data_IF_320115890423
#
_entry.id   IF_320115890423
#
_cell.length_a   1.000
_cell.length_b   1.000
_cell.length_c   1.000
_cell.angle_alpha   90.00
_cell.angle_beta   90.00
_cell.angle_gamma   90.00
#
_symmetry.space_group_name_H-M   'P 1'
#
loop_
_entity.id
_entity.type
_entity.pdbx_description
1 polymer ?
#
# COMPACT_ATOMS: atom_id res chain seq x y z
N UNK A 1 -17.79 26.83 -28.74
CA UNK A 1 -16.48 26.06 -28.97
C UNK A 1 -15.46 26.30 -28.28
N UNK A 2 -15.30 26.30 -27.00
CA UNK A 2 -14.26 27.04 -26.20
C UNK A 2 -13.65 25.56 -25.39
N UNK A 3 -12.98 25.63 -26.16
CA UNK A 3 -11.50 24.66 -25.54
C UNK A 3 -11.31 24.97 -24.10
N UNK A 4 -11.64 24.31 -22.98
CA UNK A 4 -11.22 24.26 -21.67
C UNK A 4 -9.85 23.93 -21.77
N UNK A 5 -8.97 25.01 -21.63
CA UNK A 5 -7.26 23.77 -21.06
C UNK A 5 -7.66 23.56 -19.30
N UNK A 6 -7.65 22.46 -18.82
CA UNK A 6 -7.76 21.86 -17.91
C UNK A 6 -6.10 22.04 -17.28
N UNK A 7 -5.64 22.89 -16.59
CA UNK A 7 -4.69 23.06 -15.77
C UNK A 7 -3.91 21.75 -14.91
N UNK A 8 -3.33 20.84 -15.55
CA UNK A 8 -2.94 19.91 -14.27
C UNK A 8 -2.39 20.26 -13.01
N UNK A 9 -4.07 20.10 -12.07
CA UNK A 9 -3.09 20.71 -10.63
C UNK A 9 -3.02 19.04 -10.37
N UNK A 10 -1.28 18.87 -9.83
CA UNK A 10 -0.87 18.17 -9.22
C UNK A 10 -0.91 18.59 -8.21
N UNK A 11 -1.27 17.91 -7.14
CA UNK A 11 -1.80 18.31 -6.04
C UNK A 11 -0.55 17.95 -5.27
N UNK A 12 0.83 18.93 -5.22
CA UNK A 12 2.18 18.56 -4.50
C UNK A 12 1.21 18.70 -3.23
N UNK A 13 1.54 17.43 -2.38
CA UNK A 13 1.30 17.33 -0.89
C UNK A 13 2.13 17.83 -0.51
N UNK A 14 2.59 19.20 0.21
CA UNK A 14 3.36 19.77 0.95
C UNK A 14 3.44 19.34 2.63
N UNK A 15 4.26 18.60 2.70
CA UNK A 15 4.56 17.54 3.80
C UNK A 15 5.15 18.70 5.05
N UNK A 16 4.41 19.43 5.50
CA UNK A 16 5.44 20.27 6.97
C UNK A 16 5.98 19.15 7.42
N UNK A 17 7.20 18.98 7.99
CA UNK A 17 8.11 18.31 8.81
C UNK A 17 7.50 18.46 10.25
N UNK A 18 6.79 17.61 10.54
CA UNK A 18 6.44 17.88 12.54
C UNK A 18 7.41 17.13 12.96
N UNK A 19 7.93 17.62 13.51
CA UNK A 19 9.03 16.53 14.93
C UNK A 19 8.23 15.73 15.88
N UNK A 20 8.21 14.24 15.69
CA UNK A 20 7.19 13.66 16.64
C UNK A 20 7.90 13.68 18.15
N UNK A 21 6.94 14.53 18.95
CA UNK A 21 7.29 14.34 20.50
C UNK A 21 6.86 12.48 20.41
N UNK A 22 8.43 12.54 21.50
CA UNK A 22 8.14 11.18 21.72
C UNK A 22 7.34 10.63 22.76
N UNK A 23 6.05 10.68 23.05
CA UNK A 23 5.26 10.06 24.06
C UNK A 23 5.06 8.74 23.81
N UNK A 24 5.72 7.88 25.11
CA UNK A 24 5.74 6.41 25.12
C UNK A 24 4.04 6.56 25.47
N UNK A 25 3.13 5.78 24.56
CA UNK A 25 2.22 5.14 25.19
C UNK A 25 2.22 4.06 26.36
N UNK A 26 2.07 4.78 27.57
CA UNK A 26 1.90 3.73 28.43
C UNK A 26 1.09 2.81 28.53
N UNK A 27 0.76 1.81 28.40
CA UNK A 27 -0.14 0.61 28.74
C UNK A 27 -0.19 0.27 30.12
N UNK A 28 -1.32 0.30 30.63
CA UNK A 28 -1.28 -0.12 31.88
C UNK A 28 -1.42 -1.82 31.82
N UNK A 29 -0.55 -2.08 32.97
CA UNK A 29 -0.67 -3.95 32.96
C UNK A 29 -2.10 -4.51 33.34
N UNK A 30 -2.43 -5.28 32.69
CA UNK A 30 -3.84 -6.15 33.17
C UNK A 30 -4.59 -6.82 32.17
N UNK A 31 -3.73 -6.95 30.73
CA UNK A 31 -4.41 -7.25 29.77
C UNK A 31 -3.81 -7.86 28.85
N UNK A 32 -4.33 -9.06 28.65
CA UNK A 32 -3.73 -10.31 27.52
C UNK A 32 -3.69 -10.02 25.53
N UNK A 33 -4.14 -8.15 25.50
CA UNK A 33 -4.29 -7.89 23.94
C UNK A 33 -2.85 -7.55 23.60
N UNK A 34 -2.82 -6.69 22.67
CA UNK A 34 -1.64 -6.91 21.26
C UNK A 34 -0.90 -5.70 22.04
N UNK A 35 0.33 -5.93 22.05
CA UNK A 35 1.66 -4.92 22.53
C UNK A 35 2.26 -4.39 21.26
N UNK A 36 2.05 -2.99 21.27
CA UNK A 36 2.77 -2.13 20.13
C UNK A 36 4.29 -1.72 20.60
N UNK A 37 5.32 -2.71 20.03
CA UNK A 37 6.25 -1.82 20.38
C UNK A 37 7.30 -0.84 18.94
N UNK A 38 8.28 -0.21 19.08
CA UNK A 38 8.84 0.50 18.24
C UNK A 38 10.05 -0.78 17.92
N UNK A 39 9.98 -1.23 16.42
CA UNK A 39 11.46 -1.86 16.13
C UNK A 39 12.44 -1.87 15.87
N UNK A 40 12.07 -0.78 15.19
CA UNK A 40 13.16 0.26 14.02
C UNK A 40 12.82 1.79 13.97
N UNK A 41 13.80 2.98 14.05
CA UNK A 41 12.91 4.48 14.01
C UNK A 41 14.45 4.98 13.34
N UNK A 42 14.57 4.31 11.98
CA UNK A 42 15.93 4.86 11.50
C UNK A 42 14.94 6.21 10.08
N UNK A 43 13.65 5.91 10.50
CA UNK A 43 13.21 6.70 9.45
C UNK A 43 13.27 6.39 7.90
N UNK A 44 12.86 4.79 7.84
CA UNK A 44 12.98 3.97 6.59
C UNK A 44 11.64 4.77 5.87
N UNK A 45 12.07 4.89 4.68
CA UNK A 45 10.63 4.86 3.49
C UNK A 45 10.49 6.47 3.37
N UNK A 46 9.21 6.72 3.25
CA UNK A 46 8.40 8.08 3.16
C UNK A 46 7.04 7.77 2.53
N UNK A 47 6.34 8.20 2.25
CA UNK A 47 5.08 8.29 1.81
C UNK A 47 4.57 7.23 0.96
N UNK A 48 4.20 5.59 1.73
CA UNK A 48 3.55 4.88 0.83
C UNK A 48 4.40 3.67 0.93
N UNK A 49 5.75 3.22 1.92
CA UNK A 49 6.28 2.50 2.26
C UNK A 49 5.25 1.28 2.35
N UNK A 50 5.80 -0.04 1.25
CA UNK A 50 5.49 -1.32 1.67
C UNK A 50 6.64 -2.16 2.40
N UNK A 51 5.91 -3.33 2.63
CA UNK A 51 7.18 -4.36 3.11
C UNK A 51 6.57 -5.82 2.81
N UNK A 52 7.04 -6.59 3.12
CA UNK A 52 6.75 -8.22 2.95
C UNK A 52 7.88 -8.94 4.29
N UNK A 53 7.40 -9.97 4.40
CA UNK A 53 8.06 -10.98 5.01
C UNK A 53 9.19 -11.71 4.05
N UNK A 54 10.32 -11.52 4.29
CA UNK A 54 11.12 -12.75 3.06
C UNK A 54 11.22 -14.22 3.67
N UNK A 55 11.56 -14.68 2.36
CA UNK A 55 11.84 -16.50 2.77
C UNK A 55 12.48 -16.76 3.92
N UNK A 56 13.71 -15.71 4.27
CA UNK A 56 14.48 -15.69 5.38
C UNK A 56 13.42 -15.63 6.94
N UNK A 57 12.27 -14.87 6.77
CA UNK A 57 11.82 -14.79 8.05
C UNK A 57 12.47 -13.20 8.22
N UNK A 58 12.67 -12.76 7.40
CA UNK A 58 13.24 -11.40 8.09
C UNK A 58 12.28 -10.28 7.47
N UNK A 59 11.77 -9.07 7.94
CA UNK A 59 10.67 -8.34 7.18
C UNK A 59 11.57 -7.39 6.26
N UNK A 60 11.19 -7.04 4.89
CA UNK A 60 11.72 -6.33 3.89
C UNK A 60 10.74 -5.26 3.59
N UNK A 61 11.90 -3.72 3.61
CA UNK A 61 10.75 -2.43 3.19
C UNK A 61 11.58 -1.48 2.23
N UNK A 62 10.74 -1.52 1.79
CA UNK A 62 11.17 -0.81 0.59
C UNK A 62 11.36 1.21 1.37
N UNK A 63 12.19 1.42 0.36
CA UNK A 63 12.75 3.38 0.87
C UNK A 63 12.17 3.91 -0.67
N UNK A 64 11.42 4.58 -0.89
CA UNK A 64 11.20 5.74 -2.26
C UNK A 64 11.99 6.72 -1.98
N UNK A 65 12.16 7.55 -1.10
CA UNK A 65 13.36 8.46 -0.69
C UNK A 65 14.76 8.03 -1.09
N UNK A 66 15.12 6.96 -0.62
CA UNK A 66 16.58 6.44 -0.80
C UNK A 66 16.49 5.67 -2.09
N UNK A 67 15.52 4.85 -2.83
CA UNK A 67 15.88 4.10 -4.18
C UNK A 67 15.93 2.98 -3.17
N UNK A 68 16.21 2.27 -2.21
CA UNK A 68 16.69 1.60 -1.62
C UNK A 68 15.58 0.05 -1.39
N UNK A 69 15.94 -0.92 -0.78
CA UNK A 69 15.58 -2.35 -0.47
C UNK A 69 16.00 -2.68 1.03
N UNK A 70 15.71 -2.38 2.05
CA UNK A 70 16.17 -2.65 3.47
C UNK A 70 15.43 -3.76 4.21
N UNK A 71 17.09 -4.56 4.27
CA UNK A 71 16.19 -6.08 5.32
C UNK A 71 16.53 -5.56 7.02
N UNK A 72 15.11 -5.87 7.65
CA UNK A 72 15.24 -5.60 8.90
C UNK A 72 15.03 -6.88 9.78
N UNK A 73 16.22 -6.86 10.82
CA UNK A 73 15.78 -8.29 11.37
C UNK A 73 14.49 -8.07 12.65
N UNK A 74 13.45 -9.30 12.51
CA UNK A 74 12.27 -8.92 13.15
C UNK A 74 12.64 -8.90 14.96
N UNK A 75 13.81 -9.20 15.50
CA UNK A 75 14.16 -10.06 16.85
C UNK A 75 14.41 -8.57 17.48
N UNK A 76 15.25 -7.44 16.91
CA UNK A 76 15.95 -6.47 17.22
C UNK A 76 15.84 -5.07 16.67
N UNK A 77 15.46 -5.44 14.98
CA UNK A 77 15.14 -4.15 14.50
C UNK A 77 16.56 -4.01 13.27
N UNK A 78 17.55 -4.09 13.87
CA UNK A 78 18.97 -3.96 12.81
C UNK A 78 18.66 -4.20 11.30
N UNK A 79 19.29 -3.41 10.49
CA UNK A 79 18.54 -2.76 9.27
C UNK A 79 20.03 -2.97 8.27
N UNK A 80 19.45 -3.77 7.13
CA UNK A 80 20.71 -4.38 6.10
C UNK A 80 20.14 -3.96 4.63
N UNK A 81 20.67 -2.52 3.93
CA UNK A 81 20.32 -2.28 2.81
C UNK A 81 20.79 -3.33 1.52
N UNK A 82 20.04 -4.48 1.37
CA UNK A 82 20.55 -5.42 0.21
C UNK A 82 19.70 -5.22 -1.06
N UNK A 83 19.83 -3.74 -1.59
CA UNK A 83 19.38 -3.28 -2.81
C UNK A 83 19.22 -1.69 -3.15
N UNK A 84 19.84 -0.99 -4.04
CA UNK A 84 19.92 0.00 -4.20
C UNK A 84 20.21 0.31 -5.74
N UNK A 85 19.51 2.07 -5.97
CA UNK A 85 19.88 2.19 -7.40
C UNK A 85 18.21 2.07 -8.44
N UNK A 86 17.41 2.40 -7.47
CA UNK A 86 15.58 2.34 -7.83
C UNK A 86 15.39 3.84 -8.09
N UNK A 87 14.72 4.01 -8.77
CA UNK A 87 14.19 4.98 -9.15
C UNK A 87 13.20 6.30 -7.74
N UNK A 88 14.02 7.36 -7.32
CA UNK A 88 13.49 8.21 -6.31
C UNK A 88 12.14 8.71 -6.54
N UNK A 89 11.50 9.00 -5.37
CA UNK A 89 10.03 9.38 -5.15
C UNK A 89 10.39 11.08 -5.57
N UNK A 90 9.92 11.88 -6.33
CA UNK A 90 9.71 13.19 -6.82
C UNK A 90 8.64 14.08 -6.57
N UNK A 91 7.53 14.05 -6.34
CA UNK A 91 6.40 14.47 -5.74
C UNK A 91 5.90 14.00 -4.49
N UNK A 92 6.60 13.58 -3.52
CA UNK A 92 6.62 13.24 -1.68
C UNK A 92 6.15 12.33 -1.65
N UNK A 93 5.75 11.42 -2.78
CA UNK A 93 5.18 10.07 -3.12
C UNK A 93 5.67 9.27 -3.87
N UNK A 94 5.69 7.89 -3.82
CA UNK A 94 6.00 7.17 -4.77
C UNK A 94 7.91 6.62 -4.87
N UNK A 95 8.40 6.01 -6.05
CA UNK A 95 9.73 5.39 -6.36
C UNK A 95 9.48 4.05 -5.60
N UNK A 96 10.56 3.34 -4.55
CA UNK A 96 10.13 2.10 -4.11
C UNK A 96 8.78 2.21 -3.35
N UNK A 97 7.75 1.38 -3.95
CA UNK A 97 6.49 1.45 -2.95
C UNK A 97 6.41 -0.36 -2.49
N UNK A 98 6.75 -1.17 -2.87
CA UNK A 98 6.01 -2.33 -2.55
C UNK A 98 7.40 -3.48 -2.78
N UNK A 99 7.27 -4.64 -2.25
CA UNK A 99 8.17 -5.61 -2.36
C UNK A 99 7.30 -7.01 -2.71
N UNK A 100 7.98 -7.77 -3.36
CA UNK A 100 7.23 -9.18 -3.31
C UNK A 100 8.72 -10.04 -3.90
N UNK A 101 8.53 -11.59 -3.03
CA UNK A 101 9.27 -12.59 -3.12
C UNK A 101 9.14 -13.73 -4.15
N UNK A 102 9.76 -14.06 -5.08
CA UNK A 102 9.39 -15.22 -6.40
C UNK A 102 10.70 -16.18 -5.36
N UNK A 103 10.68 -17.03 -4.82
CA UNK A 103 11.39 -18.08 -4.11
C UNK A 103 12.65 -17.00 -3.50
N UNK A 104 13.56 -16.98 -3.66
CA UNK A 104 14.33 -16.21 -2.73
C UNK A 104 15.10 -14.54 -3.96
N UNK A 105 14.06 -14.25 -5.08
CA UNK A 105 14.26 -13.38 -5.37
C UNK A 105 13.23 -12.01 -5.16
N UNK A 106 14.04 -10.98 -4.61
CA UNK A 106 13.25 -9.92 -4.31
C UNK A 106 12.47 -9.41 -5.58
N UNK A 107 11.16 -8.81 -5.86
CA UNK A 107 10.66 -7.68 -7.17
C UNK A 107 10.59 -6.39 -6.24
N UNK A 108 11.08 -5.84 -6.91
CA UNK A 108 10.12 -4.06 -6.53
C UNK A 108 9.12 -3.36 -7.05
N UNK A 109 8.21 -3.27 -6.63
CA UNK A 109 7.61 -2.13 -7.39
C UNK A 109 7.59 -0.69 -7.26
N UNK A 110 8.13 -0.10 -8.62
CA UNK A 110 8.27 1.35 -8.33
C UNK A 110 6.96 1.96 -9.23
N UNK A 111 6.32 2.99 -8.09
CA UNK A 111 5.71 4.15 -8.57
C UNK A 111 5.80 5.82 -8.83
N UNK A 112 5.36 6.65 -9.34
CA UNK A 112 5.11 7.57 -9.37
C UNK A 112 6.42 8.17 -10.13
N UNK A 113 6.63 7.63 -11.17
CA UNK A 113 8.19 7.73 -11.98
C UNK A 113 8.10 7.85 -13.12
N UNK A 114 8.54 8.11 -14.32
CA UNK A 114 8.40 8.29 -15.70
C UNK A 114 7.83 9.67 -16.43
N UNK A 115 7.09 9.92 -17.30
CA UNK A 115 6.80 10.85 -18.23
C UNK A 115 6.35 11.81 -17.43
N UNK A 116 4.86 11.37 -16.95
CA UNK A 116 3.61 11.63 -16.03
C UNK A 116 4.27 12.39 -14.90
N UNK A 117 5.30 12.23 -14.39
CA UNK A 117 5.92 12.68 -12.97
C UNK A 117 7.17 13.37 -13.38
N UNK A 118 7.77 13.81 -14.60
CA UNK A 118 8.72 14.51 -14.39
C UNK A 118 10.42 13.94 -14.70
N UNK A 119 10.35 12.79 -14.53
CA UNK A 119 11.45 11.81 -14.86
C UNK A 119 11.17 10.63 -15.73
N UNK A 120 11.67 11.34 -17.23
CA UNK A 120 11.06 10.58 -18.18
C UNK A 120 11.93 9.27 -18.78
N UNK A 121 13.42 9.68 -17.70
CA UNK A 121 13.91 8.12 -18.18
C UNK A 121 13.86 6.99 -16.79
N UNK A 122 13.16 7.38 -16.14
CA UNK A 122 13.02 6.72 -14.80
C UNK A 122 11.34 5.48 -15.24
N UNK A 123 11.27 3.95 -15.11
CA UNK A 123 10.45 3.21 -15.41
C UNK A 123 9.58 3.06 -13.88
N UNK A 124 7.85 3.22 -14.61
CA UNK A 124 6.92 2.70 -13.62
C UNK A 124 6.65 1.40 -13.51
N UNK A 125 6.89 0.04 -12.89
CA UNK A 125 7.22 -1.15 -12.80
C UNK A 125 7.75 -1.70 -11.82
N UNK A 126 7.52 -3.25 -12.25
CA UNK A 126 7.89 -3.81 -11.55
C UNK A 126 10.06 -4.32 -11.94
N UNK A 127 10.68 -3.98 -10.66
CA UNK A 127 12.15 -4.21 -10.90
C UNK A 127 12.68 -5.46 -9.91
N UNK A 128 13.42 -5.95 -10.32
CA UNK A 128 13.76 -7.39 -10.15
C UNK A 128 15.31 -7.35 -9.53
N UNK A 129 15.49 -7.26 -7.97
CA UNK A 129 17.25 -7.22 -7.18
C UNK A 129 17.96 -8.53 -8.02
N UNK A 130 19.10 -7.84 -8.50
CA UNK A 130 20.12 -8.83 -9.03
C UNK A 130 21.01 -8.98 -7.55
N UNK A 131 21.97 -10.03 -7.84
CA UNK A 131 23.21 -11.00 -6.74
C UNK A 131 24.03 -9.02 -6.65
N UNK A 132 24.46 -8.54 -7.15
CA UNK A 132 25.12 -7.26 -6.91
C UNK A 132 24.42 -5.87 -6.28
N UNK A 133 23.48 -6.23 -5.87
CA UNK A 133 22.42 -5.67 -4.99
C UNK A 133 22.23 -4.24 -6.05
N UNK A 134 22.22 -4.19 -7.08
CA UNK A 134 21.15 -3.57 -8.44
C UNK A 134 20.12 -3.76 -8.77
N UNK A 135 18.92 -3.16 -9.34
CA UNK A 135 18.15 -3.68 -9.86
C UNK A 135 18.11 -3.43 -11.34
N UNK A 136 16.91 -4.61 -11.82
CA UNK A 136 16.66 -4.37 -13.05
C UNK A 136 15.14 -4.66 -13.54
N UNK A 137 15.12 -3.35 -14.42
CA UNK A 137 12.99 -3.87 -14.34
C UNK A 137 12.99 -4.77 -15.12
N UNK A 138 11.81 -5.48 -14.85
CA UNK A 138 11.38 -6.51 -14.94
C UNK A 138 9.91 -6.47 -15.79
N UNK A 139 8.91 -5.52 -15.71
CA UNK A 139 8.21 -5.02 -16.38
C UNK A 139 7.56 -3.61 -16.22
N UNK A 140 7.42 -3.31 -17.15
CA UNK A 140 7.33 -1.87 -17.44
C UNK A 140 5.47 -1.54 -17.38
N UNK A 141 4.89 -0.95 -16.63
CA UNK A 141 3.81 -1.03 -16.20
C UNK A 141 3.02 0.21 -16.61
N UNK A 142 4.22 1.32 -16.45
CA UNK A 142 3.51 2.86 -16.78
C UNK A 142 3.47 2.76 -18.13
N UNK A 143 4.31 2.24 -19.37
CA UNK A 143 4.14 2.26 -20.45
C UNK A 143 2.99 1.34 -20.91
N UNK A 144 2.87 0.06 -20.46
CA UNK A 144 1.64 -1.03 -20.73
C UNK A 144 0.56 0.03 -20.40
N UNK A 145 0.41 0.91 -19.19
CA UNK A 145 -1.19 1.37 -18.77
C UNK A 145 -1.41 2.41 -19.34
N UNK A 146 -0.54 2.99 -20.16
CA UNK A 146 -0.80 4.01 -21.14
C UNK A 146 -1.43 4.06 -22.21
N UNK A 147 -0.66 2.60 -22.57
CA UNK A 147 -1.27 2.03 -24.23
C UNK A 147 -2.25 1.16 -23.60
N UNK A 148 -3.26 1.37 -22.71
CA UNK A 148 -4.22 0.47 -22.09
C UNK A 148 -5.23 1.26 -21.13
N UNK A 149 -5.92 2.52 -21.49
CA UNK A 149 -6.52 3.20 -20.44
C UNK A 149 -7.82 2.37 -20.15
N UNK A 150 -8.29 2.78 -19.29
CA UNK A 150 -9.28 2.45 -18.76
C UNK A 150 -10.69 3.01 -19.91
N UNK A 151 -11.89 2.16 -19.54
CA UNK A 151 -13.31 2.80 -20.29
C UNK A 151 -13.44 4.24 -20.23
N UNK A 152 -13.44 4.57 -19.18
CA UNK A 152 -13.50 5.70 -18.38
C UNK A 152 -12.29 6.98 -18.17
N UNK A 153 -11.41 7.46 -18.73
CA UNK A 153 -10.44 7.90 -18.71
C UNK A 153 -10.32 9.24 -17.83
N UNK A 154 -11.20 9.46 -17.14
CA UNK A 154 -11.31 10.86 -16.32
C UNK A 154 -9.95 10.98 -16.02
N UNK A 155 -8.80 10.31 -15.63
CA UNK A 155 -7.67 10.69 -15.39
C UNK A 155 -6.52 11.26 -15.76
N UNK A 156 -5.49 11.65 -15.24
CA UNK A 156 -4.73 12.98 -15.79
C UNK A 156 -3.13 12.11 -15.39
N UNK A 157 -3.14 11.30 -14.97
CA UNK A 157 -1.61 10.31 -14.97
C UNK A 157 -2.19 8.82 -16.22
N UNK A 158 -1.91 8.89 -17.39
CA UNK A 158 -2.28 7.57 -18.27
C UNK A 158 -0.96 6.64 -17.48
N UNK A 159 -0.23 7.04 -17.17
CA UNK A 159 0.28 5.79 -16.42
C UNK A 159 0.43 5.18 -15.44
N UNK A 160 -1.18 5.41 -14.45
CA UNK A 160 -1.54 5.29 -13.40
C UNK A 160 -0.82 5.44 -12.44
N UNK A 161 -1.02 4.81 -11.45
CA UNK A 161 -0.40 4.74 -9.90
C UNK A 161 -0.27 3.08 -9.56
N UNK A 162 0.53 2.97 -9.53
CA UNK A 162 0.59 1.51 -8.62
C UNK A 162 0.99 1.33 -7.32
N UNK A 163 0.44 0.72 -6.07
CA UNK A 163 0.58 0.64 -4.81
C UNK A 163 0.64 -0.30 -3.98
N UNK A 164 0.27 -1.74 -4.59
CA UNK A 164 0.75 -3.16 -3.85
C UNK A 164 0.97 -3.70 -4.98
N UNK A 165 2.05 -4.69 -4.56
CA UNK A 165 2.37 -5.77 -4.87
C UNK A 165 2.10 -7.03 -4.60
N UNK A 166 2.11 -8.23 -4.92
CA UNK A 166 2.14 -9.52 -4.38
C UNK A 166 2.16 -10.83 -5.41
N UNK A 167 2.73 -12.12 -5.20
CA UNK A 167 2.70 -12.83 -5.55
C UNK A 167 1.50 -13.88 -6.01
N UNK A 168 1.18 -13.98 -7.32
CA UNK A 168 0.16 -15.00 -7.96
C UNK A 168 -0.02 -16.07 -8.78
N UNK A 169 0.23 -17.58 -8.52
CA UNK A 169 0.19 -18.50 -9.61
C UNK A 169 2.16 -18.03 -9.62
N UNK A 170 1.78 -18.39 -11.66
CA UNK A 170 3.26 -18.09 -11.64
C UNK A 170 3.32 -16.63 -12.52
N UNK A 171 3.30 -15.62 -11.57
CA UNK A 171 3.91 -14.14 -11.79
C UNK A 171 3.07 -13.15 -10.48
N UNK A 172 2.84 -12.15 -10.85
CA UNK A 172 2.48 -11.07 -9.74
C UNK A 172 0.95 -10.53 -10.08
N UNK A 173 0.43 -9.81 -9.01
CA UNK A 173 -0.80 -9.02 -8.83
C UNK A 173 -0.13 -7.71 -8.55
N UNK A 174 -0.79 -6.63 -9.22
CA UNK A 174 -0.47 -5.17 -9.02
C UNK A 174 -1.82 -4.26 -8.53
N UNK A 175 -1.86 -4.08 -7.42
CA UNK A 175 -3.43 -2.78 -7.45
C UNK A 175 -3.09 -1.26 -8.54
N UNK A 176 -3.56 -1.23 -9.45
CA UNK A 176 -3.32 0.43 -9.83
C UNK A 176 -3.86 1.27 -9.88
N UNK A 177 -4.14 2.13 -8.42
CA UNK A 177 -5.13 2.69 -7.90
C UNK A 177 -5.69 4.18 -8.61
N UNK A 178 -4.78 4.20 -9.78
CA UNK A 178 -5.33 5.79 -10.35
C UNK A 178 -6.07 5.20 -11.57
N UNK A 179 -6.15 4.07 -11.85
CA UNK A 179 -6.60 3.52 -12.93
C UNK A 179 -8.00 2.53 -12.83
N UNK A 180 -8.03 2.10 -11.45
CA UNK A 180 -9.00 1.54 -11.20
C UNK A 180 -8.98 0.22 -10.91
N UNK A 181 -7.81 -0.42 -10.81
CA UNK A 181 -7.84 -1.98 -11.73
C UNK A 181 -6.95 -2.83 -10.94
N UNK A 182 -6.83 -3.99 -11.22
CA UNK A 182 -5.91 -5.02 -10.43
C UNK A 182 -5.21 -5.47 -11.81
N UNK A 183 -3.50 -5.22 -12.11
CA UNK A 183 -2.76 -6.09 -13.47
C UNK A 183 -2.56 -7.26 -12.74
N UNK A 184 -1.98 -8.07 -13.99
CA UNK A 184 -1.28 -9.28 -14.14
C UNK A 184 -0.23 -9.46 -14.09
N UNK A 185 1.14 -9.85 -14.16
CA UNK A 185 2.42 -9.87 -14.86
C UNK A 185 2.84 -11.43 -14.49
N UNK A 186 3.46 -12.16 -15.93
CA UNK A 186 3.61 -13.31 -15.40
C UNK A 186 4.93 -13.37 -15.50
N UNK A 187 5.67 -14.43 -14.96
CA UNK A 187 7.11 -14.66 -14.89
C UNK A 187 7.94 -14.06 -16.09
N UNK A 188 7.53 -14.03 -17.45
CA UNK A 188 8.17 -13.80 -18.78
C UNK A 188 7.83 -11.78 -18.66
N UNK A 189 7.32 -11.22 -17.98
CA UNK A 189 6.91 -10.00 -18.20
C UNK A 189 5.88 -9.71 -19.03
N UNK A 190 5.21 -10.46 -19.24
CA UNK A 190 4.06 -10.59 -20.21
C UNK A 190 2.83 -9.72 -18.81
N UNK A 191 1.93 -8.97 -19.66
CA UNK A 191 1.36 -7.41 -19.07
C UNK A 191 -0.69 -7.66 -19.12
N UNK A 192 -1.03 -7.87 -18.50
CA UNK A 192 -2.45 -8.08 -18.71
C UNK A 192 -3.27 -7.87 -17.31
N UNK A 193 -4.64 -6.84 -17.51
CA UNK A 193 -5.61 -6.79 -16.95
C UNK A 193 -6.29 -8.08 -15.94
N UNK A 194 -6.40 -7.89 -14.97
CA UNK A 194 -7.10 -9.27 -14.13
C UNK A 194 -8.64 -8.72 -13.89
N UNK A 195 -8.83 -7.21 -13.53
CA UNK A 195 -10.20 -6.98 -13.08
C UNK A 195 -9.94 -5.42 -12.94
N UNK A 196 -11.11 -4.29 -13.66
CA UNK A 196 -11.20 -3.20 -13.80
C UNK A 196 -12.55 -3.10 -13.02
N UNK A 197 -12.52 -2.42 -11.53
CA UNK A 197 -13.13 -1.70 -10.52
C UNK A 197 -14.11 -0.45 -11.66
N UNK A 198 -15.11 -0.87 -10.82
CA UNK A 198 -16.01 0.84 -11.64
C UNK A 198 -15.08 2.08 -11.28
N UNK A 199 -14.80 3.02 -11.56
CA UNK A 199 -13.50 3.90 -11.62
C UNK A 199 -14.34 4.97 -10.30
N UNK A 200 -15.24 4.74 -10.61
CA UNK A 200 -16.89 5.90 -9.75
C UNK A 200 -16.39 5.28 -8.42
N UNK A 201 -16.36 4.12 -7.71
CA UNK A 201 -17.06 3.62 -6.73
C UNK A 201 -15.36 2.97 -6.27
N UNK A 202 -14.27 2.66 -6.80
CA UNK A 202 -12.65 2.10 -6.14
C UNK A 202 -11.84 2.17 -6.84
N UNK A 203 -10.91 3.05 -5.66
CA UNK A 203 -9.61 2.96 -5.82
C UNK A 203 -8.64 2.03 -5.05
N UNK A 204 -8.00 0.92 -5.96
CA UNK A 204 -7.63 -0.21 -5.11
C UNK A 204 -5.85 0.52 -4.40
N UNK A 205 -5.80 0.29 -3.39
CA UNK A 205 -4.70 0.41 -2.59
C UNK A 205 -3.68 -1.09 -2.53
N UNK A 206 -3.91 -1.64 -1.30
CA UNK A 206 -3.11 -2.48 -1.01
C UNK A 206 -3.98 -4.19 -1.19
N UNK A 207 -3.00 -5.32 -1.20
CA UNK A 207 -3.49 -6.49 -2.23
C UNK A 207 -2.94 -7.67 -1.09
N UNK A 208 -3.70 -8.69 -1.01
CA UNK A 208 -3.06 -9.51 -0.62
C UNK A 208 -3.51 -11.10 -1.58
N UNK A 209 -2.68 -12.04 -1.90
CA UNK A 209 -3.01 -13.80 -2.45
C UNK A 209 -2.43 -14.09 -1.32
N UNK A 210 -4.01 -15.04 -0.77
CA UNK A 210 -4.44 -16.22 -0.63
C UNK A 210 -5.31 -17.20 -0.58
N UNK A 211 -5.35 -18.23 -0.74
CA UNK A 211 -6.24 -19.26 -0.93
C UNK A 211 -6.64 -19.49 -2.12
N UNK A 212 -5.48 -19.26 -3.30
CA UNK A 212 -5.97 -18.23 -4.60
C UNK A 212 -7.00 -17.87 -5.24
N UNK A 213 -7.26 -17.07 -3.82
CA UNK A 213 -7.91 -15.82 -4.52
C UNK A 213 -6.88 -14.38 -3.78
N UNK A 214 -7.26 -13.17 -4.60
CA UNK A 214 -6.77 -11.83 -4.54
C UNK A 214 -7.79 -11.05 -3.56
N UNK A 215 -7.00 -10.88 -2.19
CA UNK A 215 -8.13 -9.43 -1.55
C UNK A 215 -7.15 -8.50 -1.89
N UNK A 216 -8.46 -7.36 -2.39
CA UNK A 216 -7.93 -6.22 -2.63
C UNK A 216 -8.58 -5.45 -1.74
N UNK A 217 -7.83 -3.99 -0.63
CA UNK A 217 -8.26 -3.18 -0.14
C UNK A 217 -8.55 -2.10 -1.02
N UNK A 218 -9.86 -1.01 -0.74
CA UNK A 218 -10.03 0.08 -1.64
C UNK A 218 -10.40 1.40 -0.59
N UNK A 219 -10.17 1.96 -1.70
CA UNK A 219 -9.90 3.16 -0.70
C UNK A 219 -11.16 3.79 -0.70
N UNK A 220 -12.27 3.86 -1.78
CA UNK A 220 -13.20 4.69 -2.52
C UNK A 220 -13.18 5.25 -3.53
N UNK A 221 -13.57 6.40 -4.05
CA UNK A 221 -13.25 7.33 -4.76
C UNK A 221 -12.99 8.40 -4.27
N UNK A 222 -12.73 9.16 -5.66
CA UNK A 222 -12.09 10.90 -4.51
C UNK A 222 -13.76 11.57 -3.83
N UNK A 223 -13.69 11.89 -2.57
CA UNK A 223 -12.64 12.77 -2.39
C UNK A 223 -12.16 11.17 -1.14
N UNK A 224 -12.20 10.11 -1.06
CA UNK A 224 -12.02 8.94 -0.19
C UNK A 224 -12.54 9.10 0.95
N UNK A 225 -14.08 8.78 1.42
CA UNK A 225 -15.03 8.82 2.06
C UNK A 225 -14.70 7.68 2.92
N UNK A 226 -14.60 7.54 4.07
CA UNK A 226 -14.15 6.57 5.29
C UNK A 226 -15.27 5.21 4.49
N UNK A 227 -16.37 5.46 4.50
CA UNK A 227 -17.52 5.09 4.45
C UNK A 227 -17.53 3.96 3.51
N UNK A 228 -16.79 4.50 2.22
CA UNK A 228 -16.44 4.03 0.68
C UNK A 228 -15.69 2.65 0.73
N UNK A 229 -14.91 2.51 2.25
CA UNK A 229 -13.46 1.53 2.14
C UNK A 229 -13.70 0.39 1.97
N UNK A 230 -13.69 -0.72 1.34
CA UNK A 230 -14.15 -2.01 1.49
C UNK A 230 -12.72 -2.50 1.25
N UNK A 231 -12.87 -4.19 0.98
CA UNK A 231 -12.32 -5.21 1.39
C UNK A 231 -12.80 -6.19 -0.31
N UNK A 232 -12.45 -6.25 -1.26
CA UNK A 232 -12.60 -7.73 -2.12
C UNK A 232 -11.89 -8.18 -2.87
N UNK A 233 -12.64 -9.42 -2.79
CA UNK A 233 -12.26 -10.87 -2.91
C UNK A 233 -12.31 -10.68 -4.61
N UNK A 234 -11.22 -11.04 -5.26
CA UNK A 234 -11.01 -11.13 -6.68
C UNK A 234 -10.43 -12.73 -7.09
N UNK A 235 -11.26 -13.46 -8.03
CA UNK A 235 -11.11 -14.60 -8.83
C UNK A 235 -10.42 -14.56 -10.08
N UNK A 236 -10.16 -15.79 -10.02
CA UNK A 236 -8.97 -16.29 -11.19
C UNK A 236 -9.77 -15.30 -12.33
N UNK A 237 -10.53 -15.71 -12.75
CA UNK A 237 -11.81 -15.41 -14.17
C UNK A 237 -12.05 -13.62 -13.75
N UNK A 238 -12.24 -12.84 -12.61
CA UNK A 238 -11.67 -11.22 -12.37
C UNK A 238 -13.23 -10.94 -12.14
N UNK A 239 -13.84 -12.23 -11.26
CA UNK A 239 -14.95 -11.94 -10.50
C UNK A 239 -14.82 -11.33 -9.56
N UNK A 240 -15.97 -10.34 -8.77
CA UNK A 240 -15.42 -9.95 -7.43
C UNK A 240 -16.34 -10.38 -6.71
N UNK A 241 -16.28 -10.41 -5.30
CA UNK A 241 -17.04 -9.95 -4.08
C UNK A 241 -16.66 -8.89 -2.93
N UNK A 242 -17.60 -8.09 -2.47
CA UNK A 242 -17.02 -7.43 -1.35
C UNK A 242 -17.03 -8.68 -0.44
N UNK A 243 -16.20 -8.66 0.79
CA UNK A 243 -15.68 -9.23 1.80
C UNK A 243 -15.79 -9.07 2.74
N UNK A 244 -15.57 -7.34 3.07
CA UNK A 244 -15.10 -5.94 4.44
C UNK A 244 -15.71 -5.22 4.12
N UNK A 245 -16.80 -4.69 4.44
CA UNK A 245 -16.95 -3.15 4.25
C UNK A 245 -17.71 -2.47 5.57
N UNK A 246 -17.87 -1.32 5.94
CA UNK A 246 -18.55 -0.47 7.05
C UNK A 246 -19.69 -0.95 6.40
N UNK A 247 -20.77 -0.70 7.73
CA UNK A 247 -22.02 -0.66 7.31
C UNK A 247 -22.92 0.27 6.94
N UNK A 248 -23.74 0.17 5.99
CA UNK A 248 -24.57 1.63 4.91
C UNK A 248 -25.20 2.79 5.99
N UNK A 249 -24.62 2.49 6.98
CA UNK A 249 -25.24 3.97 7.66
C UNK A 249 -24.01 4.48 8.08
N UNK A 250 -22.57 4.43 8.45
CA UNK A 250 -21.59 4.23 9.21
C UNK A 250 -20.91 5.72 8.86
N UNK A 251 -21.34 6.60 9.64
CA UNK A 251 -21.09 8.22 9.24
C UNK A 251 -20.07 8.34 10.26
N UNK A 252 -18.89 7.63 10.51
CA UNK A 252 -17.61 7.86 11.24
C UNK A 252 -16.77 8.15 10.21
N UNK A 253 -15.42 8.69 11.15
CA UNK A 253 -14.78 9.00 10.22
C UNK A 253 -13.11 8.26 10.11
N UNK A 254 -13.63 7.13 10.37
CA UNK A 254 -12.39 5.70 10.07
C UNK A 254 -12.58 5.17 8.80
N UNK A 255 -11.77 5.28 8.25
CA UNK A 255 -11.48 4.62 7.05
C UNK A 255 -9.92 4.66 6.25
N UNK A 256 -10.03 4.87 5.23
CA UNK A 256 -8.91 4.25 4.31
C UNK A 256 -8.18 3.19 4.42
N UNK A 257 -8.71 1.83 4.13
CA UNK A 257 -7.98 1.32 4.31
C UNK A 257 -7.07 0.94 2.98
N UNK A 258 -5.76 1.03 3.58
CA UNK A 258 -4.36 1.19 2.95
C UNK A 258 -3.89 -0.36 2.67
N UNK A 259 -3.92 -0.90 3.54
CA UNK A 259 -3.50 -2.51 3.37
C UNK A 259 -4.29 -3.72 4.07
N UNK A 260 -4.20 -5.00 3.38
CA UNK A 260 -4.78 -5.81 3.59
C UNK A 260 -3.72 -7.67 3.81
N UNK A 261 -4.49 -8.31 4.78
CA UNK A 261 -3.70 -9.36 4.85
C UNK A 261 -4.34 -10.37 5.56
N UNK A 262 -3.64 -11.74 5.01
CA UNK A 262 -4.29 -13.02 6.09
C UNK A 262 -3.66 -13.65 7.03
N UNK A 263 -4.37 -13.38 8.18
CA UNK A 263 -3.93 -13.76 9.30
C UNK A 263 -3.81 -15.34 9.46
N UNK A 264 -3.41 -15.80 10.72
CA UNK A 264 -3.91 -17.89 11.15
C UNK A 264 -5.75 -17.62 11.08
N UNK A 265 -6.12 -18.83 11.05
CA UNK A 265 -7.29 -19.47 10.60
C UNK A 265 -8.12 -19.23 9.96
N UNK A 266 -7.57 -18.45 8.68
CA UNK A 266 -8.03 -17.81 7.36
C UNK A 266 -9.08 -16.30 7.49
N UNK A 267 -8.31 -15.51 8.64
CA UNK A 267 -9.05 -14.77 9.24
C UNK A 267 -8.48 -13.51 8.40
N UNK A 268 -8.96 -12.77 7.90
CA UNK A 268 -8.90 -11.41 6.89
C UNK A 268 -8.72 -10.00 7.66
N UNK A 269 -7.61 -9.20 7.67
CA UNK A 269 -7.55 -7.69 8.73
C UNK A 269 -7.35 -7.27 7.22
N UNK A 270 -7.41 -5.78 7.87
CA UNK A 270 -7.54 -4.68 7.01
C UNK A 270 -6.60 -3.54 7.95
N UNK A 271 -5.56 -2.81 7.29
CA UNK A 271 -5.09 -1.63 7.96
C UNK A 271 -5.65 -0.30 7.61
N UNK A 272 -5.87 0.32 8.85
CA UNK A 272 -6.90 1.48 8.59
C UNK A 272 -5.58 2.88 8.55
N UNK A 273 -5.44 3.70 7.76
CA UNK A 273 -4.64 5.07 8.17
C UNK A 273 -4.96 5.60 9.11
N UNK A 274 -6.31 5.74 9.02
CA UNK A 274 -7.11 6.30 10.67
C UNK A 274 -7.81 7.13 10.47
N UNK A 275 -8.33 8.33 11.17
CA UNK A 275 -9.43 9.03 11.15
C UNK A 275 -9.02 10.28 10.26
N UNK A 276 -10.18 10.82 9.58
CA UNK A 276 -10.19 11.71 8.51
C UNK A 276 -11.40 12.81 8.57
N UNK A 277 -10.76 13.78 9.45
CA UNK A 277 -11.68 15.28 10.14
C UNK A 277 -11.67 15.73 8.69
N UNK A 278 -11.85 15.57 7.49
CA UNK A 278 -11.95 16.23 6.07
C UNK A 278 -12.98 16.15 5.70
N UNK A 279 -13.91 17.16 5.49
CA UNK A 279 -14.70 18.39 4.79
C UNK A 279 -14.19 17.74 3.51
N UNK A 280 -14.80 17.22 2.40
CA UNK A 280 -15.05 16.66 1.13
C UNK A 280 -14.50 17.94 0.30
N UNK A 281 -13.44 18.66 0.46
CA UNK A 281 -12.76 19.93 -0.26
C UNK A 281 -11.36 19.84 -0.76
N UNK A 282 -11.92 20.31 -1.74
CA UNK A 282 -10.17 19.50 -2.90
C UNK A 282 -8.87 19.81 -2.06
N UNK A 283 -8.51 21.07 -1.26
CA UNK A 283 -8.02 21.29 -0.47
C UNK A 283 -7.05 19.94 0.49
N UNK A 284 -8.44 19.32 0.60
CA UNK A 284 -8.15 18.25 1.72
C UNK A 284 -7.38 16.88 0.65
N UNK A 285 -7.59 17.12 -0.19
CA UNK A 285 -7.10 15.86 -1.46
C UNK A 285 -5.81 15.36 -1.41
N UNK A 286 -5.79 14.02 -0.68
CA UNK A 286 -4.22 13.83 -0.45
C UNK A 286 -3.61 13.84 0.83
N UNK A 287 -4.21 14.32 1.60
CA UNK A 287 -3.79 14.50 3.18
C UNK A 287 -4.01 13.73 3.83
N UNK A 288 -2.77 13.08 4.47
CA UNK A 288 -2.96 11.17 5.24
C UNK A 288 -3.91 11.94 6.46
N UNK A 289 -4.26 11.12 6.76
CA UNK A 289 -5.11 10.71 7.99
C UNK A 289 -4.47 11.61 9.51
N UNK A 290 -5.32 11.73 10.80
CA UNK A 290 -5.06 12.28 11.58
C UNK A 290 -3.90 11.43 12.53
N UNK A 291 -2.56 12.43 12.92
CA UNK A 291 -2.10 11.06 14.05
C UNK A 291 -2.43 10.56 14.35
N UNK A 292 -1.58 9.27 14.54
CA UNK A 292 -1.97 8.06 15.99
C UNK A 292 -3.66 7.97 16.08
N UNK A 293 -4.08 7.49 14.96
CA UNK A 293 -5.52 6.95 14.64
C UNK A 293 -5.38 6.06 14.04
N UNK A 294 -4.43 5.26 13.52
CA UNK A 294 -4.49 4.65 12.46
C UNK A 294 -5.14 3.05 12.99
N UNK A 295 -5.42 2.08 12.47
CA UNK A 295 -6.10 1.06 13.43
C UNK A 295 -5.55 -0.30 12.71
N UNK A 296 -5.96 -1.50 13.64
CA UNK A 296 -6.01 -2.77 12.19
C UNK A 296 -6.79 -3.13 12.71
N UNK A 297 -8.00 -3.54 11.64
CA UNK A 297 -9.44 -4.45 11.86
C UNK A 297 -9.49 -5.73 11.44
N UNK A 298 -10.11 -6.26 12.30
CA UNK A 298 -10.10 -7.90 11.84
C UNK A 298 -11.70 -7.77 10.69
N UNK A 299 -11.81 -8.76 9.55
CA UNK A 299 -12.55 -8.76 9.62
C UNK A 299 -13.85 -10.53 9.78
N UNK A 300 -15.41 -10.06 10.18
CA UNK A 300 -16.22 -10.43 10.52
C UNK A 300 -16.70 -11.37 9.49
N UNK A 301 -17.08 -12.55 9.81
CA UNK A 301 -18.11 -13.50 9.06
C UNK A 301 -19.11 -13.14 8.35
N UNK A 302 -19.63 -12.35 8.34
CA UNK A 302 -20.92 -10.92 7.90
C UNK A 302 -19.72 -10.11 7.30
N UNK A 303 -18.78 -9.82 7.11
CA UNK A 303 -18.10 -8.21 6.36
C UNK A 303 -17.65 -7.54 7.21
N UNK A 304 -18.03 -7.44 8.84
CA UNK A 304 -18.24 -6.61 9.42
C UNK A 304 -17.13 -6.13 10.11
N UNK A 305 -16.01 -5.14 10.66
CA UNK A 305 -15.19 -5.02 10.52
C UNK A 305 -15.10 -4.09 11.96
N UNK A 306 -14.13 -5.58 12.80
CA UNK A 306 -13.90 -5.30 14.50
C UNK A 306 -12.15 -4.76 14.81
N UNK A 307 -12.60 -3.53 15.27
CA UNK A 307 -10.93 -3.11 15.61
C UNK A 307 -10.26 -3.99 16.59
N UNK A 308 -9.06 -4.61 16.39
CA UNK A 308 -8.04 -5.52 17.15
C UNK A 308 -6.82 -4.67 17.72
N UNK A 309 -6.47 -3.24 16.99
CA UNK A 309 -5.25 -2.70 17.04
C UNK A 309 -5.36 -0.96 17.37
N UNK A 310 -5.71 -0.31 17.94
CA UNK A 310 -5.79 0.86 18.28
C UNK A 310 -3.95 2.23 17.96
N UNK A 311 -4.44 3.15 17.69
CA UNK A 311 -3.48 4.05 18.06
C UNK A 311 -1.70 4.19 17.13
N UNK A 312 -2.05 3.69 16.11
CA UNK A 312 -1.14 3.54 14.99
C UNK A 312 -1.00 5.08 14.26
N UNK A 313 0.06 5.52 14.33
CA UNK A 313 0.54 6.70 13.30
C UNK A 313 0.70 6.77 11.74
N UNK A 314 -0.29 6.86 11.80
CA UNK A 314 -0.59 7.10 10.06
C UNK A 314 0.42 5.53 9.00
N UNK A 315 -0.65 4.40 9.41
CA UNK A 315 0.32 2.91 9.16
C UNK A 315 0.25 2.88 7.30
N UNK A 316 0.95 2.28 6.50
CA UNK A 316 1.21 2.46 4.96
C UNK A 316 1.06 0.85 4.83
N UNK A 317 1.75 -0.20 5.56
CA UNK A 317 1.74 -1.09 5.65
C UNK A 317 1.51 -2.33 6.88
N UNK A 318 1.31 -3.57 6.80
CA UNK A 318 0.83 -4.34 7.24
C UNK A 318 1.58 -5.97 6.90
N UNK A 319 2.18 -6.41 8.27
CA UNK A 319 2.61 -7.71 7.86
C UNK A 319 2.52 -8.64 8.87
N UNK A 320 1.82 -10.09 8.48
CA UNK A 320 1.29 -10.89 9.64
C UNK A 320 2.64 -12.03 9.41
N UNK A 321 3.13 -12.48 10.36
CA UNK A 321 3.90 -12.98 10.88
C UNK A 321 4.05 -13.91 12.05
N UNK A 322 3.39 -15.29 11.95
CA UNK A 322 3.27 -16.03 12.94
C UNK A 322 2.11 -15.53 14.22
N UNK A 323 2.56 -14.84 15.57
CA UNK A 323 1.84 -14.16 16.06
C UNK A 323 2.01 -12.98 16.63
N UNK A 324 2.48 -11.90 15.60
CA UNK A 324 3.09 -10.99 15.96
C UNK A 324 2.80 -9.96 14.16
N UNK A 325 2.86 -9.01 14.16
CA UNK A 325 2.30 -7.94 13.34
C UNK A 325 3.62 -7.11 13.22
N UNK A 326 3.64 -6.70 12.06
CA UNK A 326 4.90 -5.43 11.96
C UNK A 326 3.95 -4.52 10.75
N UNK A 327 4.12 -3.50 10.98
CA UNK A 327 3.53 -2.12 10.68
C UNK A 327 4.53 -1.34 10.18
N UNK A 328 4.87 -0.88 8.99
CA UNK A 328 5.32 0.20 8.28
C UNK A 328 4.39 1.88 8.75
N UNK A 329 4.88 2.82 9.36
CA UNK A 329 4.02 4.25 9.12
C UNK A 329 4.66 4.86 8.52
N UNK A 330 3.99 5.72 7.82
CA UNK A 330 3.90 6.55 6.72
C UNK A 330 5.55 7.96 6.98
N UNK A 331 5.97 7.85 8.55
CA UNK A 331 7.22 8.26 8.65
C UNK A 331 8.19 7.60 8.46
N UNK A 332 8.23 6.47 7.96
CA UNK A 332 9.23 4.95 8.45
C UNK A 332 9.31 4.45 9.55
N UNK A 333 8.81 4.44 10.69
CA UNK A 333 8.96 4.19 11.87
C UNK A 333 8.28 2.68 11.63
N UNK A 334 8.76 1.61 12.25
CA UNK A 334 8.79 0.27 12.01
C UNK A 334 8.21 -0.49 13.38
N UNK A 335 6.97 -0.77 13.33
CA UNK A 335 6.25 -1.27 14.48
C UNK A 335 6.24 -2.91 14.35
N UNK A 336 6.46 -3.68 15.34
CA UNK A 336 6.39 -5.06 16.03
C UNK A 336 4.69 -4.87 16.98
N UNK A 337 4.02 -5.58 16.74
CA UNK A 337 2.96 -6.16 17.40
C UNK A 337 2.87 -7.47 17.86
N UNK A 338 3.18 -8.04 19.44
CA UNK A 338 3.58 -9.17 19.84
C UNK A 338 1.62 -9.44 20.12
N UNK A 339 1.58 -10.63 19.96
CA UNK A 339 0.34 -11.39 20.54
C UNK A 339 -0.99 -11.09 19.81
N UNK A 340 -0.37 -11.23 18.50
CA UNK A 340 -1.75 -10.62 17.84
C UNK A 340 -1.91 -11.65 16.79
#
# INVERSE_FOLDING_TARGET
MIRRRSTVFVAALAIMLVMPSSDALAHKPGNSGPVVTVLNNTALGGLGSGSTIGPDGALYVTNGNAGTLVRIDPRNGSETVVGSGLPLQVIGFGGAIDVAFVGHRAYVLVTAAGSDFGVPDAVMGIYRLKRDGTFSVFADLGTWSAAHPPADPDWNAAQGLQYSLDVWHNGFVVADAHLGRVIRVDLRGRISELVAFDSTDSVPTGLEVANGKVFVATAGPTPHLPSDSAINAVRRDGSTKVVGKWAADYAGNRGLIVDVEMGRHQRLYGLLQGHWDLEPLPENEGKPAAPNTGEIVAVGADGSFETVVRGLNQPTSLELGGRRAFVVTLSGTILRIDRF
#
